data_IF_397971348245
#
_entry.id   IF_397971348245
#
_cell.length_a   1.000
_cell.length_b   1.000
_cell.length_c   1.000
_cell.angle_alpha   90.00
_cell.angle_beta   90.00
_cell.angle_gamma   90.00
#
_symmetry.space_group_name_H-M   'P 1'
#
loop_
_entity.id
_entity.type
_entity.pdbx_description
1 polymer ?
#
# COMPACT_ATOMS: atom_id res chain seq x y z
N UNK A 1 -13.02 -34.40 -6.19
CA UNK A 1 -12.13 -33.73 -5.77
C UNK A 1 -10.64 -33.32 -5.43
N UNK A 2 -10.29 -32.48 -6.33
CA UNK A 2 -8.49 -32.60 -5.78
C UNK A 2 -8.51 -32.11 -4.23
N UNK A 3 -7.40 -32.18 -3.80
CA UNK A 3 -6.56 -31.08 -2.62
C UNK A 3 -6.23 -29.92 -3.10
N UNK A 4 -6.39 -29.03 -2.86
CA UNK A 4 -5.69 -27.50 -3.06
C UNK A 4 -4.76 -27.67 -2.54
N UNK A 5 -3.24 -27.98 -3.23
CA UNK A 5 -1.91 -27.73 -2.16
C UNK A 5 -2.01 -26.27 -2.07
N UNK A 6 -1.12 -25.95 -0.73
CA UNK A 6 -1.13 -25.26 0.07
C UNK A 6 0.21 -24.54 -0.70
N UNK A 7 -0.11 -23.38 -1.21
CA UNK A 7 1.43 -22.50 -1.94
C UNK A 7 1.19 -21.94 -0.23
N UNK A 8 3.17 -22.45 0.24
CA UNK A 8 3.63 -21.45 0.75
C UNK A 8 3.67 -20.23 0.78
N UNK A 9 2.57 -19.01 1.31
CA UNK A 9 2.89 -17.55 1.06
C UNK A 9 4.26 -17.73 2.28
N UNK A 10 5.13 -16.75 0.88
CA UNK A 10 6.61 -16.75 1.38
C UNK A 10 6.31 -16.38 3.51
N UNK A 11 7.46 -16.09 3.50
CA UNK A 11 7.93 -15.82 5.20
C UNK A 11 7.55 -14.90 5.15
N UNK A 12 6.39 -14.45 6.17
CA UNK A 12 5.52 -13.15 6.69
C UNK A 12 6.99 -12.91 7.71
N UNK A 13 7.27 -11.45 7.44
CA UNK A 13 8.01 -10.69 8.45
C UNK A 13 7.91 -11.00 9.25
N UNK A 14 8.91 -11.08 10.36
CA UNK A 14 8.42 -10.93 11.90
C UNK A 14 8.03 -9.31 12.27
N UNK A 15 6.51 -9.19 13.08
CA UNK A 15 5.66 -8.13 13.42
C UNK A 15 7.63 -7.66 14.73
N UNK A 16 6.70 -6.34 14.29
CA UNK A 16 7.60 -5.09 15.04
C UNK A 16 7.70 -5.72 16.56
N UNK A 17 9.03 -5.76 17.15
CA UNK A 17 8.81 -6.15 18.20
C UNK A 17 8.70 -5.05 19.45
N UNK A 18 8.81 -3.37 19.22
CA UNK A 18 8.70 -2.49 19.65
C UNK A 18 7.31 -2.30 20.67
N UNK A 19 7.23 -2.63 21.59
CA UNK A 19 6.19 -2.26 22.68
C UNK A 19 5.03 -1.19 21.70
N UNK A 20 4.18 -1.98 21.75
CA UNK A 20 2.45 -1.63 21.26
C UNK A 20 1.86 -1.12 22.36
N UNK A 21 1.93 0.75 22.98
CA UNK A 21 0.91 0.82 23.66
C UNK A 21 -0.29 1.01 23.25
N UNK A 22 -0.98 0.08 23.29
CA UNK A 22 -2.62 -0.03 23.05
C UNK A 22 -2.80 0.42 21.48
N UNK A 23 -2.46 -0.21 20.43
CA UNK A 23 -3.19 0.35 19.11
C UNK A 23 -3.81 -1.29 18.80
N UNK A 24 -5.46 -1.31 18.40
CA UNK A 24 -6.07 -2.29 18.34
C UNK A 24 -5.66 -3.49 17.01
N UNK A 25 -5.46 -4.38 17.06
CA UNK A 25 -5.00 -5.49 15.82
C UNK A 25 -6.14 -5.41 14.50
N UNK A 26 -6.48 -4.17 14.11
CA UNK A 26 -7.27 -3.96 12.94
C UNK A 26 -6.44 -4.70 11.44
N UNK A 27 -7.62 -4.77 10.49
CA UNK A 27 -6.47 -4.65 9.08
C UNK A 27 -5.95 -3.96 8.57
N UNK A 28 -6.43 -2.22 9.15
CA UNK A 28 -5.28 -0.92 8.74
C UNK A 28 -4.25 -1.13 9.22
N UNK A 29 -4.30 -1.47 10.92
CA UNK A 29 -2.60 -1.71 10.87
C UNK A 29 -2.14 -2.28 10.82
N UNK A 30 -2.40 -3.70 10.50
CA UNK A 30 -1.37 -5.09 9.75
C UNK A 30 -1.38 -4.04 8.47
N UNK A 31 -1.79 -3.57 7.53
CA UNK A 31 -1.09 -3.12 6.32
C UNK A 31 -0.52 -2.03 6.55
N UNK A 32 -0.87 -1.05 7.46
CA UNK A 32 0.43 -0.06 7.59
C UNK A 32 1.48 -0.25 8.24
N UNK A 33 1.99 -1.32 9.00
CA UNK A 33 3.02 -1.86 9.81
C UNK A 33 3.72 -2.65 8.67
N UNK A 34 3.16 -3.37 7.35
CA UNK A 34 3.74 -3.89 6.08
C UNK A 34 4.20 -3.41 5.28
N UNK A 35 3.30 -1.60 5.46
CA UNK A 35 3.83 -0.58 3.99
C UNK A 35 5.23 0.23 4.11
N UNK A 36 5.15 0.29 6.51
CA UNK A 36 6.27 0.91 6.51
C UNK A 36 7.75 0.46 6.60
N UNK A 37 7.08 -1.00 6.99
CA UNK A 37 8.46 -1.90 7.40
C UNK A 37 9.44 -1.94 5.63
N UNK A 38 8.19 -2.41 4.77
CA UNK A 38 8.93 -2.26 3.56
C UNK A 38 9.07 -1.13 2.57
N UNK A 39 8.88 0.44 3.34
CA UNK A 39 9.37 1.56 2.14
C UNK A 39 8.46 1.98 1.68
N UNK A 40 7.02 1.72 2.14
CA UNK A 40 5.89 1.97 0.93
C UNK A 40 5.11 3.18 1.95
N UNK A 41 4.74 4.00 1.03
CA UNK A 41 4.19 5.40 1.58
C UNK A 41 2.91 5.79 1.71
N UNK A 42 1.83 4.07 1.03
CA UNK A 42 0.68 4.28 0.72
C UNK A 42 0.32 3.11 0.45
N UNK A 43 -0.96 2.69 -0.87
CA UNK A 43 -1.61 1.98 -1.69
C UNK A 43 -1.86 2.79 -2.39
N UNK A 44 -2.33 2.27 -3.71
CA UNK A 44 -2.68 2.63 -5.05
C UNK A 44 -3.28 1.33 -5.60
N UNK A 45 -4.05 1.98 -6.52
CA UNK A 45 -5.22 1.06 -7.55
C UNK A 45 -4.95 1.51 -9.12
N UNK A 46 -4.39 1.00 -10.00
CA UNK A 46 -4.40 1.35 -11.48
C UNK A 46 -5.96 1.52 -11.74
N UNK A 47 -6.39 0.91 -11.89
CA UNK A 47 -8.11 0.31 -12.34
C UNK A 47 -8.78 1.35 -11.57
N UNK A 48 -8.64 1.86 -10.74
CA UNK A 48 -9.29 2.61 -9.81
C UNK A 48 -9.26 4.12 -10.06
N UNK A 49 -7.78 4.29 -10.66
CA UNK A 49 -7.00 5.98 -10.58
C UNK A 49 -6.47 6.36 -9.48
N UNK A 50 -7.13 5.69 -8.25
CA UNK A 50 -7.05 6.23 -6.91
C UNK A 50 -5.52 6.18 -6.38
N UNK A 51 -5.08 6.27 -5.09
CA UNK A 51 -4.07 6.24 -4.03
C UNK A 51 -4.44 6.99 -3.04
N UNK A 52 -3.78 6.12 -1.80
CA UNK A 52 -4.03 6.62 -0.47
C UNK A 52 -2.92 6.76 0.24
N UNK A 53 -2.56 7.37 1.84
CA UNK A 53 -1.13 7.04 2.15
C UNK A 53 -1.62 6.59 3.24
N UNK A 54 -0.23 6.18 4.19
CA UNK A 54 -0.15 5.47 5.62
C UNK A 54 -1.32 6.37 6.40
N UNK A 55 -1.57 7.55 6.32
CA UNK A 55 -2.07 8.49 7.66
C UNK A 55 -3.53 8.50 7.05
N UNK A 56 -3.90 7.99 5.81
CA UNK A 56 -5.28 8.01 5.46
C UNK A 56 -5.35 7.03 4.60
N UNK A 57 -5.08 5.73 4.89
CA UNK A 57 -5.67 4.04 4.38
C UNK A 57 -6.80 3.94 4.12
N UNK A 58 -7.66 3.74 2.99
CA UNK A 58 -8.77 3.48 2.76
C UNK A 58 -9.81 4.66 2.79
N UNK A 59 -9.48 5.93 2.15
CA UNK A 59 -10.34 6.89 2.22
C UNK A 59 -11.25 7.09 1.24
N UNK A 60 -11.14 5.80 -0.22
CA UNK A 60 -11.95 5.47 -0.61
C UNK A 60 -12.91 4.45 0.06
N UNK A 61 -14.90 4.03 -0.68
CA UNK A 61 -15.38 2.92 -0.59
C UNK A 61 -15.35 2.28 -1.54
N UNK A 62 -13.97 2.00 -1.88
CA UNK A 62 -13.69 0.86 -3.12
C UNK A 62 -13.34 -0.50 -2.15
N UNK A 63 -13.35 -1.39 -2.74
CA UNK A 63 -12.66 -2.88 -2.23
C UNK A 63 -11.32 -2.74 -2.09
N UNK A 64 -10.74 -2.74 -1.13
CA UNK A 64 -8.83 -3.14 -1.11
C UNK A 64 -8.68 -4.00 -1.76
N UNK A 65 -9.32 -5.15 -2.17
CA UNK A 65 -8.54 -6.31 -2.79
C UNK A 65 -7.79 -6.07 -4.07
N UNK A 66 -8.13 -4.89 -4.66
CA UNK A 66 -6.77 -4.93 -5.57
C UNK A 66 -6.00 -3.78 -5.36
N UNK A 67 -5.58 -3.16 -4.16
CA UNK A 67 -5.05 -2.09 -3.99
C UNK A 67 -3.41 -2.57 -3.79
N UNK A 68 -2.76 -2.04 -4.20
CA UNK A 68 -1.14 -2.43 -4.35
C UNK A 68 -0.29 -1.69 -3.69
N UNK A 69 0.81 -1.79 -2.89
CA UNK A 69 1.87 -1.08 -2.21
C UNK A 69 2.32 -0.04 -3.26
N UNK A 70 2.28 1.17 -3.07
CA UNK A 70 2.81 2.45 -3.67
C UNK A 70 3.55 3.29 -2.65
N UNK A 71 4.88 4.20 -3.75
CA UNK A 71 5.53 4.90 -3.11
C UNK A 71 5.05 6.34 -3.90
N UNK A 72 5.06 7.28 -2.80
CA UNK A 72 4.63 8.88 -3.01
C UNK A 72 6.11 9.50 -3.80
N UNK A 73 5.89 9.71 -5.47
CA UNK A 73 6.76 10.44 -5.97
C UNK A 73 6.58 11.77 -6.70
N UNK A 74 6.58 12.63 -6.71
CA UNK A 74 6.58 13.86 -7.25
C UNK A 74 6.88 13.99 -8.82
N UNK A 75 5.52 14.42 -9.44
CA UNK A 75 5.31 14.49 -10.86
C UNK A 75 6.45 15.61 -11.77
N UNK A 76 7.63 15.26 -12.10
CA UNK A 76 8.31 15.81 -13.30
C UNK A 76 7.72 15.47 -14.69
N UNK A 77 8.29 16.61 -14.89
CA UNK A 77 7.43 16.66 -16.60
C UNK A 77 7.07 15.49 -17.44
N UNK A 78 7.48 14.18 -17.06
CA UNK A 78 7.85 13.00 -17.59
C UNK A 78 6.60 11.97 -16.99
N UNK A 79 5.50 12.56 -16.19
CA UNK A 79 4.48 12.20 -15.73
C UNK A 79 3.60 12.32 -16.70
N UNK A 80 2.93 11.42 -17.59
CA UNK A 80 1.86 11.37 -18.15
C UNK A 80 0.53 11.21 -17.92
N UNK A 81 0.59 11.62 -16.20
CA UNK A 81 -1.16 12.11 -15.52
C UNK A 81 -1.23 13.20 -15.78
N UNK A 82 -2.57 13.30 -15.65
CA UNK A 82 -3.00 14.88 -15.51
C UNK A 82 -2.88 15.65 -14.34
N UNK A 83 -1.67 15.22 -13.73
CA UNK A 83 -1.59 16.05 -12.21
C UNK A 83 -0.94 17.35 -12.72
N UNK A 84 -1.46 18.39 -12.26
CA UNK A 84 -0.98 19.83 -12.41
C UNK A 84 0.51 19.75 -12.37
N UNK A 85 1.50 20.40 -12.89
CA UNK A 85 3.02 21.06 -12.81
C UNK A 85 2.95 21.10 -11.41
N UNK A 86 3.97 20.21 -11.08
CA UNK A 86 4.35 20.15 -9.54
C UNK A 86 3.66 19.31 -8.76
N UNK A 87 2.98 18.46 -8.99
CA UNK A 87 2.00 17.81 -8.25
C UNK A 87 2.61 16.53 -7.72
N UNK A 88 2.01 15.34 -6.53
CA UNK A 88 2.29 14.01 -6.71
C UNK A 88 1.55 13.41 -6.82
N UNK A 89 1.80 12.14 -7.29
CA UNK A 89 1.10 10.64 -7.62
C UNK A 89 1.78 9.46 -6.73
N UNK A 90 0.74 8.24 -6.41
CA UNK A 90 0.88 7.03 -5.70
C UNK A 90 1.23 6.30 -7.05
N UNK A 91 2.35 5.83 -6.87
CA UNK A 91 2.40 4.82 -7.83
C UNK A 91 3.69 3.76 -7.53
N UNK A 92 3.95 2.88 -8.04
CA UNK A 92 4.83 1.36 -8.33
C UNK A 92 6.26 2.19 -8.20
N UNK A 93 7.47 1.82 -7.87
CA UNK A 93 8.84 2.51 -8.31
C UNK A 93 9.07 2.43 -9.23
N UNK A 94 9.58 2.98 -10.12
CA UNK A 94 9.96 2.75 -10.95
C UNK A 94 11.53 3.34 -10.76
N UNK A 95 12.07 1.38 -10.49
CA UNK A 95 13.31 1.50 -9.99
C UNK A 95 14.30 1.45 -11.57
#
# INVERSE_FOLDING_TARGET
MKPLKSKAYGSIPPLPKKRIMTMDFDVKNIIEVYLTSQGYDGLYNSDGECGCELGDLFPCDESPINCIPGVKSQCTEECQHEGREGGWHMGKVKI
#
